data_IF_237153425828
#
_entry.id   IF_237153425828
#
_cell.length_a   1.000
_cell.length_b   1.000
_cell.length_c   1.000
_cell.angle_alpha   90.00
_cell.angle_beta   90.00
_cell.angle_gamma   90.00
#
_symmetry.space_group_name_H-M   'P 1'
#
loop_
_entity.id
_entity.type
_entity.pdbx_description
1 polymer ?
#
# COMPACT_ATOMS: atom_id res chain seq x y z
N UNK A 1 -12.49 -10.11 1.14
CA UNK A 1 -10.95 -9.65 0.16
C UNK A 1 -11.35 -10.41 -0.99
N UNK A 2 -11.50 -9.89 -1.96
CA UNK A 2 -11.67 -10.46 -3.33
C UNK A 2 -10.43 -10.03 -4.27
N UNK A 3 -10.08 -10.88 -5.02
CA UNK A 3 -9.16 -10.55 -6.16
C UNK A 3 -9.88 -10.20 -7.40
N UNK A 4 -9.33 -9.57 -8.33
CA UNK A 4 -10.04 -9.05 -9.64
C UNK A 4 -8.36 -8.78 -10.40
N UNK A 5 -8.40 -9.59 -11.85
CA UNK A 5 -7.19 -9.40 -12.44
C UNK A 5 -6.54 -7.85 -12.89
N UNK A 6 -7.56 -7.18 -13.15
CA UNK A 6 -7.56 -5.60 -12.83
C UNK A 6 -6.81 -4.65 -11.81
N UNK A 7 -7.88 -4.98 -10.84
CA UNK A 7 -7.71 -4.52 -9.65
C UNK A 7 -6.54 -5.04 -8.59
N UNK A 8 -6.59 -6.36 -8.81
CA UNK A 8 -5.76 -6.58 -7.68
C UNK A 8 -6.94 -7.23 -6.61
N UNK A 9 -6.45 -7.44 -5.30
CA UNK A 9 -7.05 -7.57 -3.97
C UNK A 9 -7.89 -6.29 -4.02
N UNK A 10 -9.43 -6.27 -3.32
CA UNK A 10 -10.36 -6.01 -2.74
C UNK A 10 -11.08 -6.47 -2.07
N UNK A 11 -11.68 -5.28 -1.08
CA UNK A 11 -12.79 -5.87 -0.40
C UNK A 11 -14.21 -5.66 -1.05
N UNK A 12 -14.51 -6.16 -1.55
CA UNK A 12 -16.12 -6.68 -1.42
C UNK A 12 -16.97 -6.15 -0.37
N UNK A 13 -18.41 -5.20 -1.09
CA UNK A 13 -18.89 -4.59 0.08
C UNK A 13 -18.48 -3.35 0.80
N UNK A 14 -17.47 -2.84 0.70
CA UNK A 14 -16.91 -1.76 1.02
C UNK A 14 -17.12 -0.83 0.71
N UNK A 15 -17.96 0.42 1.77
CA UNK A 15 -18.24 1.38 1.44
C UNK A 15 -17.39 2.24 0.84
N UNK A 16 -17.74 2.94 -0.27
CA UNK A 16 -16.77 4.36 -0.58
C UNK A 16 -17.58 5.89 -0.98
N UNK A 17 -17.09 6.91 -0.27
CA UNK A 17 -17.85 7.94 -0.05
C UNK A 17 -17.39 8.72 -0.60
N UNK A 18 -17.71 9.84 -1.69
CA UNK A 18 -16.95 11.12 -2.48
C UNK A 18 -17.04 12.24 -0.99
N UNK A 19 -16.03 13.04 -1.07
CA UNK A 19 -15.89 14.02 0.00
C UNK A 19 -15.69 15.06 -1.17
N UNK A 20 -15.72 16.68 -0.56
CA UNK A 20 -15.42 17.30 -1.50
C UNK A 20 -15.01 18.54 -0.32
N UNK A 21 -14.37 17.98 0.64
CA UNK A 21 -13.36 19.25 1.47
C UNK A 21 -12.89 18.21 2.15
N UNK A 22 -11.44 19.27 2.98
CA UNK A 22 -10.99 18.46 3.87
C UNK A 22 -11.76 17.85 4.83
N UNK A 23 -12.71 18.91 5.40
CA UNK A 23 -13.23 18.90 6.84
C UNK A 23 -14.33 17.37 6.84
N UNK A 24 -14.53 17.26 5.48
CA UNK A 24 -15.73 15.66 5.08
C UNK A 24 -14.41 14.60 5.53
N UNK A 25 -13.04 14.88 5.44
CA UNK A 25 -12.11 13.61 5.51
C UNK A 25 -12.12 13.01 6.45
N UNK A 26 -12.10 14.76 7.32
CA UNK A 26 -11.68 14.66 9.13
C UNK A 26 -12.69 13.86 9.45
N UNK A 27 -14.42 14.33 9.34
CA UNK A 27 -15.76 13.68 9.54
C UNK A 27 -15.41 12.18 9.46
N UNK A 28 -15.00 11.80 8.39
CA UNK A 28 -15.24 10.10 8.13
C UNK A 28 -13.92 9.45 8.60
N UNK A 29 -13.17 10.23 8.91
CA UNK A 29 -11.89 9.38 9.68
C UNK A 29 -12.43 9.61 11.14
N UNK A 30 -13.00 10.71 12.27
CA UNK A 30 -13.67 10.75 12.99
C UNK A 30 -14.49 9.70 13.25
N UNK A 31 -15.45 9.30 12.85
CA UNK A 31 -16.61 8.26 12.44
C UNK A 31 -15.69 7.18 12.55
N UNK A 32 -15.28 6.54 11.80
CA UNK A 32 -14.05 5.60 11.85
C UNK A 32 -13.87 5.44 13.16
N UNK A 33 -12.84 6.09 13.68
CA UNK A 33 -12.32 6.23 15.31
C UNK A 33 -13.24 6.00 16.25
N UNK A 34 -14.55 6.69 16.34
CA UNK A 34 -15.58 6.31 17.12
C UNK A 34 -15.84 4.87 16.58
N UNK A 35 -16.37 4.42 15.71
CA UNK A 35 -16.46 3.32 15.48
C UNK A 35 -15.66 1.88 16.35
N UNK A 36 -14.48 2.76 16.60
CA UNK A 36 -13.54 1.10 16.72
C UNK A 36 -13.72 1.76 18.28
N UNK A 37 -13.76 2.68 19.10
CA UNK A 37 -14.04 3.04 19.94
C UNK A 37 -14.89 2.53 20.82
N UNK A 38 -16.27 2.72 19.98
CA UNK A 38 -17.87 1.99 20.99
C UNK A 38 -17.28 0.17 20.62
N UNK A 39 -16.59 -0.10 19.90
CA UNK A 39 -16.58 -1.63 20.03
C UNK A 39 -15.24 -1.59 21.12
N UNK A 40 -14.46 -1.28 21.84
CA UNK A 40 -13.51 -1.47 23.00
C UNK A 40 -14.51 -1.41 24.28
N UNK A 41 -15.96 -1.13 24.13
CA UNK A 41 -16.38 -0.83 26.26
C UNK A 41 -17.13 -2.63 26.36
N UNK A 42 -16.77 -3.42 25.85
CA UNK A 42 -17.08 -5.06 26.55
C UNK A 42 -15.79 -5.78 26.44
N UNK A 43 -15.23 -5.85 27.55
CA UNK A 43 -13.63 -6.94 28.02
C UNK A 43 -12.87 -6.74 26.83
N UNK A 44 -11.74 -5.40 26.66
CA UNK A 44 -10.53 -5.46 26.98
C UNK A 44 -9.80 -4.27 25.69
N UNK A 45 -8.75 -3.89 25.84
CA UNK A 45 -8.29 -2.35 25.22
C UNK A 45 -7.91 -3.50 23.50
N UNK A 46 -8.79 -3.01 22.77
CA UNK A 46 -9.69 -3.62 21.50
C UNK A 46 -8.23 -2.69 20.55
N UNK A 47 -7.56 -1.88 20.69
CA UNK A 47 -6.81 -1.08 19.56
C UNK A 47 -5.27 -1.66 19.81
N UNK A 48 -5.08 -2.75 20.38
CA UNK A 48 -4.28 -3.77 20.44
C UNK A 48 -4.73 -4.61 19.59
N UNK A 49 -5.64 -5.32 18.87
CA UNK A 49 -6.30 -6.64 18.81
C UNK A 49 -7.31 -5.97 17.24
N UNK A 50 -6.69 -4.90 16.57
CA UNK A 50 -7.52 -4.83 14.84
C UNK A 50 -6.28 -4.33 14.34
N UNK A 51 -6.26 -4.32 12.92
CA UNK A 51 -5.74 -3.63 12.27
C UNK A 51 -6.78 -2.83 11.48
N UNK A 52 -6.41 -1.45 11.89
CA UNK A 52 -7.36 -0.33 11.02
C UNK A 52 -6.33 0.02 9.32
N UNK A 53 -7.52 0.10 8.43
CA UNK A 53 -7.18 0.55 6.98
C UNK A 53 -7.79 1.82 6.72
N UNK A 54 -7.24 3.13 6.75
CA UNK A 54 -7.90 3.91 5.45
C UNK A 54 -7.52 4.34 4.57
N UNK A 55 -8.19 4.23 3.93
CA UNK A 55 -7.99 4.41 2.38
C UNK A 55 -8.79 5.82 1.68
N UNK A 56 -7.53 6.66 1.29
CA UNK A 56 -8.20 7.95 0.52
C UNK A 56 -7.96 7.93 -1.33
N UNK A 57 -8.78 7.92 -1.94
CA UNK A 57 -8.68 7.83 -3.17
C UNK A 57 -8.88 9.29 -4.21
N UNK A 58 -7.97 9.48 -4.67
CA UNK A 58 -7.60 10.96 -5.05
C UNK A 58 -7.57 10.89 -6.39
N UNK A 59 -8.58 11.55 -7.67
CA UNK A 59 -9.05 11.31 -8.96
C UNK A 59 -8.64 12.84 -9.15
N UNK A 60 -7.13 12.96 -10.53
CA UNK A 60 -6.90 14.20 -10.67
C UNK A 60 -6.86 14.03 -12.46
N UNK A 61 -7.93 14.61 -13.07
CA UNK A 61 -8.31 14.64 -14.43
C UNK A 61 -7.60 15.83 -15.20
N UNK A 62 -6.60 15.70 -16.16
CA UNK A 62 -5.91 17.03 -16.68
C UNK A 62 -6.52 17.03 -18.06
N UNK A 63 -7.08 17.92 -18.00
CA UNK A 63 -7.48 18.46 -19.84
C UNK A 63 -6.11 19.02 -20.90
N UNK A 64 -6.09 18.47 -21.87
CA UNK A 64 -4.48 19.09 -22.18
C UNK A 64 -5.11 20.15 -23.28
N UNK A 65 -4.70 21.43 -22.52
CA UNK A 65 -5.19 22.92 -23.62
C UNK A 65 -4.60 22.83 -25.06
N UNK A 66 -3.98 21.76 -25.31
CA UNK A 66 -3.55 21.88 -27.17
C UNK A 66 -4.09 20.43 -27.93
N UNK A 67 -4.96 19.95 -27.03
CA UNK A 67 -5.83 18.87 -27.92
C UNK A 67 -6.65 18.09 -26.72
N UNK A 68 -8.12 18.85 -27.62
CA UNK A 68 -9.41 19.63 -26.47
C UNK A 68 -10.03 17.72 -26.22
N UNK A 69 -9.80 16.99 -26.86
CA UNK A 69 -10.64 15.35 -27.33
C UNK A 69 -10.46 14.44 -26.48
N UNK A 70 -9.47 14.68 -25.69
CA UNK A 70 -8.69 13.32 -24.88
C UNK A 70 -8.61 13.59 -23.62
N UNK A 71 -9.38 13.93 -22.35
CA UNK A 71 -8.62 14.03 -21.20
C UNK A 71 -8.50 12.54 -20.57
N UNK A 72 -7.08 12.88 -19.99
CA UNK A 72 -6.66 11.95 -18.93
C UNK A 72 -6.67 11.81 -17.75
N UNK A 73 -7.15 10.76 -16.79
CA UNK A 73 -7.24 10.89 -15.23
C UNK A 73 -6.72 9.81 -14.35
N UNK A 74 -5.67 10.62 -13.60
CA UNK A 74 -4.73 9.23 -12.80
C UNK A 74 -5.55 9.54 -11.51
N UNK A 75 -5.37 8.35 -11.02
CA UNK A 75 -6.01 7.95 -9.80
C UNK A 75 -4.90 7.39 -8.86
N UNK A 76 -4.54 8.42 -7.81
CA UNK A 76 -3.72 8.41 -6.35
C UNK A 76 -4.65 7.51 -5.35
N UNK A 77 -4.19 6.66 -4.99
CA UNK A 77 -4.79 5.88 -3.38
C UNK A 77 -3.19 5.84 -2.64
N UNK A 78 -4.36 6.82 -1.28
CA UNK A 78 -3.32 6.84 -0.46
C UNK A 78 -3.88 5.66 0.96
N UNK A 79 -3.08 5.06 1.42
CA UNK A 79 -3.45 4.09 2.51
C UNK A 79 -2.67 4.64 3.12
N UNK A 80 -3.23 4.67 5.03
CA UNK A 80 -2.64 4.69 6.01
C UNK A 80 -3.09 3.54 6.87
N UNK A 81 -2.36 2.42 7.00
CA UNK A 81 -2.59 1.30 8.04
C UNK A 81 -1.99 1.57 9.71
N UNK A 82 -2.96 1.39 10.63
CA UNK A 82 -2.54 1.41 12.06
C UNK A 82 -2.55 -0.43 12.16
N UNK A 83 -1.59 -0.97 12.73
CA UNK A 83 -1.21 -2.65 12.52
C UNK A 83 -1.53 -2.45 14.35
N UNK A 84 -2.50 -3.92 14.82
CA UNK A 84 -2.34 -4.24 15.95
C UNK A 84 -1.07 -4.52 16.55
N UNK A 85 -0.60 -4.50 18.02
CA UNK A 85 0.02 -4.70 18.65
C UNK A 85 0.98 -6.16 18.32
N UNK A 86 1.99 -6.38 18.13
CA UNK A 86 2.67 -7.43 17.99
C UNK A 86 3.68 -8.29 19.03
N UNK A 87 3.01 -7.74 19.77
CA UNK A 87 3.37 -8.57 21.31
C UNK A 87 2.42 -9.68 21.20
N UNK A 88 2.99 -10.94 21.83
CA UNK A 88 2.16 -12.35 22.35
C UNK A 88 1.26 -11.85 23.78
N UNK A 89 -0.05 -11.88 23.44
CA UNK A 89 -1.11 -11.51 24.28
C UNK A 89 -0.82 -12.40 25.32
N UNK A 90 -0.30 -12.46 26.41
CA UNK A 90 -0.24 -13.08 27.64
C UNK A 90 -1.73 -14.01 27.75
N UNK A 91 -1.40 -15.06 28.34
CA UNK A 91 -2.68 -16.49 28.59
C UNK A 91 -4.00 -15.76 28.59
N UNK A 92 -4.69 -15.75 26.94
CA UNK A 92 -5.82 -14.94 27.04
C UNK A 92 -7.46 -15.83 28.22
N UNK A 93 -7.37 -14.53 29.19
CA UNK A 93 -8.77 -15.41 30.24
C UNK A 93 -10.32 -16.30 29.63
N UNK A 94 -10.34 -15.76 28.28
CA UNK A 94 -11.57 -17.08 27.68
C UNK A 94 -10.97 -16.76 26.63
N UNK A 95 -11.46 -18.54 25.77
CA UNK A 95 -11.32 -18.82 24.76
C UNK A 95 -11.90 -18.17 23.37
N UNK A 96 -13.07 -17.44 23.69
CA UNK A 96 -12.96 -16.00 22.31
C UNK A 96 -11.73 -15.03 22.57
N UNK A 97 -11.12 -14.93 23.39
CA UNK A 97 -10.13 -14.06 23.64
C UNK A 97 -8.75 -14.53 22.91
N UNK A 98 -8.81 -15.90 23.09
CA UNK A 98 -7.69 -17.09 22.90
C UNK A 98 -8.10 -17.20 21.37
N UNK A 99 -8.92 -17.24 20.48
CA UNK A 99 -9.07 -16.95 19.05
C UNK A 99 -9.17 -15.88 18.41
N UNK A 100 -9.68 -14.83 18.89
CA UNK A 100 -9.34 -13.08 18.45
C UNK A 100 -7.94 -13.33 18.28
N UNK A 101 -6.96 -13.41 19.37
CA UNK A 101 -5.52 -13.01 19.12
C UNK A 101 -4.97 -14.05 18.63
N UNK A 102 -5.18 -15.24 18.55
CA UNK A 102 -4.66 -16.18 17.06
C UNK A 102 -4.52 -15.38 15.87
N UNK A 103 -5.92 -15.27 15.44
CA UNK A 103 -6.18 -14.34 14.28
C UNK A 103 -5.23 -12.51 14.33
N UNK A 104 -4.96 -12.47 15.30
CA UNK A 104 -4.40 -10.83 15.21
C UNK A 104 -3.02 -11.61 14.84
N UNK A 105 -2.24 -12.44 15.64
CA UNK A 105 -0.79 -12.97 15.45
C UNK A 105 -0.76 -13.87 13.73
N UNK A 106 -1.72 -14.29 13.47
CA UNK A 106 -1.65 -14.80 12.06
C UNK A 106 -1.41 -13.57 11.35
N UNK A 107 -2.32 -12.79 11.46
CA UNK A 107 -2.36 -11.45 10.24
C UNK A 107 -0.77 -11.20 10.40
N UNK A 108 -0.05 -10.96 11.50
CA UNK A 108 1.23 -10.46 11.69
C UNK A 108 2.47 -11.39 11.72
N UNK A 109 2.12 -12.49 11.56
CA UNK A 109 2.56 -13.20 11.33
C UNK A 109 3.06 -13.76 9.40
N UNK A 110 2.15 -13.45 8.83
CA UNK A 110 2.44 -13.19 7.06
C UNK A 110 2.94 -12.13 6.84
N UNK A 111 2.13 -11.28 7.35
CA UNK A 111 2.90 -9.74 7.14
C UNK A 111 4.35 -9.86 6.81
N UNK A 112 5.12 -10.62 8.62
CA UNK A 112 6.27 -10.32 8.43
C UNK A 112 6.98 -11.60 7.54
N UNK A 113 6.14 -12.73 7.35
CA UNK A 113 6.94 -13.61 5.77
C UNK A 113 6.78 -13.08 4.86
N UNK A 114 5.57 -11.99 4.26
CA UNK A 114 5.77 -11.50 2.71
C UNK A 114 7.04 -10.61 2.68
N UNK A 115 7.23 -9.45 3.77
CA UNK A 115 8.48 -8.95 4.06
C UNK A 115 9.58 -9.59 4.01
N UNK A 116 9.65 -10.90 4.51
CA UNK A 116 11.28 -11.51 4.84
C UNK A 116 11.69 -12.24 3.13
N UNK A 117 10.46 -12.98 2.97
CA UNK A 117 10.54 -13.08 1.18
C UNK A 117 11.12 -11.77 0.25
N UNK A 118 10.09 -11.10 0.17
CA UNK A 118 10.40 -9.75 -0.70
C UNK A 118 11.48 -9.54 -0.15
N UNK A 119 11.94 -9.23 1.20
CA UNK A 119 13.40 -8.64 0.67
C UNK A 119 14.85 -9.76 0.73
N UNK A 120 14.39 -11.19 0.64
CA UNK A 120 15.35 -12.12 0.25
C UNK A 120 15.38 -12.07 -0.84
N UNK A 121 14.15 -11.92 -1.86
CA UNK A 121 13.95 -11.49 -3.41
C UNK A 121 15.09 -10.26 -4.07
N UNK A 122 14.92 -9.64 -3.01
CA UNK A 122 15.71 -8.09 -3.46
C UNK A 122 16.87 -8.13 -3.64
N UNK A 123 17.73 -8.69 -2.37
CA UNK A 123 18.96 -8.95 -2.06
C UNK A 123 19.33 -10.59 -3.13
N UNK A 124 18.55 -11.21 -3.69
CA UNK A 124 19.23 -12.70 -4.40
C UNK A 124 19.37 -11.69 -6.19
N UNK A 125 20.83 -11.60 -6.07
CA UNK A 125 21.28 -11.17 -7.73
C UNK A 125 21.10 -12.69 -8.34
N UNK A 126 19.58 -12.44 -9.16
CA UNK A 126 19.60 -13.62 -10.56
C UNK A 126 18.40 -13.34 -10.57
N UNK A 127 17.87 -13.31 -12.37
CA UNK A 127 16.88 -13.09 -12.73
C UNK A 127 15.89 -14.40 -12.79
N UNK A 128 16.65 -15.73 -12.39
CA UNK A 128 15.76 -17.30 -12.47
C UNK A 128 15.67 -17.55 -10.46
N UNK A 129 16.14 -16.80 -9.96
CA UNK A 129 15.89 -16.75 -8.46
C UNK A 129 14.35 -16.12 -7.88
N UNK A 130 14.45 -15.13 -8.70
CA UNK A 130 13.34 -13.92 -8.19
C UNK A 130 11.55 -14.82 -8.65
N UNK A 131 11.42 -15.85 -9.18
CA UNK A 131 10.75 -16.12 -9.69
C UNK A 131 10.36 -17.64 -8.97
N UNK A 132 11.43 -17.96 -7.90
CA UNK A 132 11.10 -19.41 -7.54
C UNK A 132 10.52 -19.18 -6.59
N UNK A 133 10.36 -18.34 -5.43
CA UNK A 133 9.87 -17.60 -4.34
C UNK A 133 8.55 -17.82 -4.39
N UNK A 134 7.70 -18.71 -4.28
CA UNK A 134 6.31 -18.00 -3.75
C UNK A 134 5.92 -17.23 -2.53
N UNK A 135 5.11 -15.95 -2.82
CA UNK A 135 4.79 -15.00 -1.94
C UNK A 135 3.69 -15.21 -1.30
N UNK A 136 3.55 -15.45 0.19
CA UNK A 136 2.25 -15.83 0.68
C UNK A 136 1.34 -14.95 1.13
N UNK A 137 0.80 -13.79 -0.24
CA UNK A 137 -0.27 -12.86 0.08
C UNK A 137 -1.39 -13.62 0.60
N UNK A 138 -1.75 -14.71 0.23
CA UNK A 138 -2.64 -15.08 0.48
C UNK A 138 -3.54 -15.55 1.88
N UNK A 139 -2.36 -15.67 2.77
CA UNK A 139 -2.76 -16.46 3.58
C UNK A 139 -3.11 -15.42 4.76
N UNK A 140 -3.33 -14.13 4.68
CA UNK A 140 -4.01 -13.22 5.35
C UNK A 140 -4.96 -12.31 4.97
N UNK A 141 -6.01 -11.78 5.41
CA UNK A 141 -6.58 -10.97 4.78
C UNK A 141 -5.89 -9.10 4.72
N UNK A 142 -5.04 -8.82 5.27
CA UNK A 142 -4.17 -7.76 6.01
C UNK A 142 -3.04 -7.89 4.61
N UNK A 143 -2.14 -9.10 4.77
CA UNK A 143 -1.21 -9.16 3.32
C UNK A 143 -1.90 -8.91 1.68
N UNK A 144 -3.06 -9.65 1.57
CA UNK A 144 -3.97 -9.50 0.58
C UNK A 144 -4.07 -7.87 0.64
N UNK A 145 -4.73 -7.34 1.07
CA UNK A 145 -5.06 -5.81 0.97
C UNK A 145 -3.45 -4.71 1.42
N UNK A 146 -2.73 -5.00 1.78
CA UNK A 146 -1.67 -4.55 1.91
C UNK A 146 -0.73 -5.16 0.64
N UNK A 147 -0.84 -5.84 -0.63
CA UNK A 147 0.12 -6.85 -1.27
C UNK A 147 0.56 -5.50 -2.21
N UNK A 148 -0.70 -4.43 -2.79
CA UNK A 148 0.18 -3.19 -3.72
C UNK A 148 1.17 -2.17 -2.69
N UNK A 149 1.09 -2.34 -1.91
CA UNK A 149 2.42 -1.45 -0.86
C UNK A 149 3.04 -2.44 -0.19
N UNK A 150 3.17 -3.45 0.23
CA UNK A 150 4.51 -4.58 0.33
C UNK A 150 5.97 -4.67 -1.06
N UNK A 151 4.70 -5.01 -1.83
CA UNK A 151 6.35 -5.18 -3.53
C UNK A 151 5.68 -5.07 -4.96
N UNK A 152 4.07 -3.95 -4.36
CA UNK A 152 3.73 -4.10 -5.92
C UNK A 152 4.36 -2.72 -6.16
N UNK A 153 2.88 -1.55 -6.55
CA UNK A 153 2.81 -0.64 -7.29
C UNK A 153 2.36 0.51 -6.21
N UNK A 154 3.02 0.76 -5.41
CA UNK A 154 3.54 2.27 -3.83
C UNK A 154 4.31 2.48 -3.94
N UNK A 155 4.50 3.58 -3.16
CA UNK A 155 5.11 4.26 -2.39
C UNK A 155 5.05 4.03 -0.98
N UNK A 156 5.67 3.06 -0.48
CA UNK A 156 5.62 2.84 1.25
C UNK A 156 6.26 3.27 1.97
N UNK A 157 5.62 4.05 3.62
CA UNK A 157 6.59 4.21 4.76
C UNK A 157 6.33 3.43 5.56
N UNK A 158 6.47 3.12 6.36
CA UNK A 158 7.04 2.58 7.59
C UNK A 158 7.16 3.10 8.64
N UNK A 159 6.40 3.50 9.73
CA UNK A 159 6.48 3.93 10.64
C UNK A 159 7.03 2.73 12.31
N UNK A 160 7.99 2.99 12.76
CA UNK A 160 7.78 1.82 13.72
C UNK A 160 8.03 2.62 15.41
N UNK A 161 7.04 2.47 15.93
CA UNK A 161 6.73 2.72 17.46
C UNK A 161 7.41 1.74 18.52
N UNK A 162 8.27 2.36 19.01
CA UNK A 162 9.32 1.50 20.25
C UNK A 162 8.59 2.00 21.75
N UNK A 163 8.69 1.22 22.43
CA UNK A 163 8.54 1.06 23.97
C UNK A 163 10.22 1.60 24.06
N UNK A 164 10.39 2.87 25.03
CA UNK A 164 11.80 3.07 25.89
C UNK A 164 11.66 2.32 27.10
N UNK A 165 11.02 1.44 27.77
CA UNK A 165 11.52 0.57 28.76
C UNK A 165 12.35 -0.54 28.51
N UNK A 166 13.01 -0.94 29.28
CA UNK A 166 14.06 -2.52 29.39
C UNK A 166 13.54 -3.63 29.44
N UNK A 167 11.89 -3.47 29.80
CA UNK A 167 11.68 -4.66 29.51
C UNK A 167 10.43 -4.83 28.48
N UNK A 168 10.89 -4.09 27.55
CA UNK A 168 10.30 -4.38 25.70
C UNK A 168 11.29 -4.41 25.52
N UNK A 169 12.68 -4.18 25.55
CA UNK A 169 13.98 -4.46 24.43
C UNK A 169 13.91 -5.51 23.11
N UNK A 170 13.16 -6.51 23.72
CA UNK A 170 13.52 -8.19 23.33
C UNK A 170 11.85 -7.77 21.97
N UNK A 171 10.95 -7.24 22.28
CA UNK A 171 9.89 -6.95 21.08
C UNK A 171 10.49 -5.47 20.62
N UNK A 172 11.12 -4.54 20.68
CA UNK A 172 11.32 -3.39 20.13
C UNK A 172 12.51 -3.83 18.90
N UNK A 173 14.29 -4.84 19.60
CA UNK A 173 14.54 -5.56 18.46
C UNK A 173 13.77 -6.56 17.45
N UNK A 174 12.93 -6.78 17.90
CA UNK A 174 11.79 -7.40 16.58
C UNK A 174 11.63 -6.85 15.70
N UNK A 175 11.25 -5.57 15.85
CA UNK A 175 10.61 -4.83 15.32
C UNK A 175 11.46 -4.33 14.44
N UNK A 176 12.46 -3.56 14.66
CA UNK A 176 13.77 -3.22 14.44
C UNK A 176 14.14 -3.84 13.13
N UNK A 177 14.17 -5.49 13.86
CA UNK A 177 14.73 -6.29 12.55
C UNK A 177 13.59 -6.24 11.49
N UNK A 178 12.27 -6.26 11.56
CA UNK A 178 11.38 -6.22 10.87
C UNK A 178 11.21 -5.16 10.22
N UNK A 179 11.49 -3.52 10.57
CA UNK A 179 11.72 -2.44 10.09
C UNK A 179 13.08 -2.54 8.84
N UNK A 180 14.24 -3.40 9.20
CA UNK A 180 15.41 -3.53 8.57
C UNK A 180 15.08 -4.78 7.25
N UNK A 181 14.42 -5.75 7.17
CA UNK A 181 13.86 -6.26 6.35
C UNK A 181 12.74 -5.77 5.02
N UNK A 182 11.87 -4.79 5.68
CA UNK A 182 11.13 -4.01 4.96
C UNK A 182 11.67 -2.81 4.07
N UNK A 183 13.02 -2.34 4.96
CA UNK A 183 13.46 -1.02 4.16
C UNK A 183 14.22 -1.93 2.73
N UNK A 184 14.70 -2.60 2.51
CA UNK A 184 15.40 -3.61 1.16
C UNK A 184 14.17 -4.03 0.41
N UNK A 185 12.79 -3.46 0.41
CA UNK A 185 11.98 -4.40 -0.09
C UNK A 185 11.77 -3.42 -1.35
N UNK A 186 12.08 -3.58 -3.02
CA UNK A 186 12.18 -2.70 -3.98
C UNK A 186 10.55 -2.51 -4.29
N UNK A 187 10.16 -1.85 -5.12
CA UNK A 187 8.69 -1.46 -5.12
C UNK A 187 8.93 -0.57 -6.65
N UNK A 188 8.29 -1.12 -7.39
CA UNK A 188 8.00 -0.73 -9.06
C UNK A 188 6.72 0.46 -9.10
N UNK A 189 7.54 2.00 -9.58
CA UNK A 189 6.25 2.67 -9.63
C UNK A 189 6.02 3.21 -10.85
N UNK A 190 4.36 3.08 -11.18
CA UNK A 190 3.87 3.65 -12.07
C UNK A 190 2.67 4.60 -12.19
N UNK A 191 2.62 5.57 -12.85
CA UNK A 191 1.04 6.26 -13.03
C UNK A 191 0.20 5.56 -13.10
N UNK A 192 -0.81 5.64 -12.12
CA UNK A 192 -2.22 4.48 -12.53
C UNK A 192 -3.01 5.52 -13.06
N UNK A 193 -4.14 5.74 -13.85
CA UNK A 193 -5.39 6.02 -14.88
C UNK A 193 -6.44 4.81 -14.49
N UNK A 194 -7.53 5.91 -14.93
CA UNK A 194 -8.84 5.45 -14.67
C UNK A 194 -8.85 4.00 -15.52
N UNK A 195 -8.32 4.12 -16.81
CA UNK A 195 -8.55 3.45 -17.56
C UNK A 195 -7.31 2.61 -18.22
N UNK A 196 -7.17 1.11 -19.10
CA UNK A 196 -5.86 1.59 -19.57
C UNK A 196 -5.68 1.73 -20.92
N UNK A 197 -6.62 2.39 -21.85
CA UNK A 197 -7.01 2.97 -22.76
C UNK A 197 -6.20 4.30 -22.24
N UNK A 198 -6.67 5.20 -21.30
CA UNK A 198 -6.11 6.42 -20.70
C UNK A 198 -4.97 6.12 -20.99
N UNK A 199 -4.21 4.96 -19.72
CA UNK A 199 -2.82 4.53 -19.66
C UNK A 199 -2.05 4.68 -21.33
N UNK A 200 -2.72 3.93 -22.24
CA UNK A 200 -1.95 3.96 -23.28
C UNK A 200 -1.86 5.40 -24.25
N UNK A 201 -3.24 6.11 -24.30
CA UNK A 201 -3.17 7.23 -24.49
C UNK A 201 -2.07 8.35 -24.04
N UNK A 202 -1.61 7.93 -22.94
CA UNK A 202 -1.00 8.83 -22.38
C UNK A 202 0.45 8.67 -22.23
N UNK A 203 0.83 7.52 -22.68
CA UNK A 203 2.09 6.93 -22.74
C UNK A 203 2.39 7.55 -24.20
N UNK A 204 1.69 7.27 -25.06
CA UNK A 204 1.34 8.06 -26.84
C UNK A 204 1.43 9.53 -26.78
N UNK A 205 1.15 10.43 -26.11
CA UNK A 205 0.93 11.11 -25.89
C UNK A 205 2.53 12.02 -25.59
N UNK A 206 3.03 11.20 -24.48
CA UNK A 206 4.40 11.52 -23.95
C UNK A 206 5.55 10.92 -24.76
N UNK A 207 5.41 10.13 -25.97
CA UNK A 207 6.43 9.21 -26.67
C UNK A 207 6.23 10.57 -27.99
N UNK A 208 4.74 10.92 -28.38
CA UNK A 208 5.00 11.94 -29.66
C UNK A 208 5.45 13.67 -29.13
N UNK A 209 5.56 13.80 -27.99
CA UNK A 209 6.12 14.72 -27.56
C UNK A 209 7.64 14.97 -27.67
N UNK A 210 8.32 13.42 -27.03
CA UNK A 210 9.27 13.75 -27.15
C UNK A 210 9.55 13.39 -28.41
N UNK A 211 9.78 12.78 -29.38
CA UNK A 211 9.79 12.81 -30.93
C UNK A 211 9.49 13.79 -31.66
N UNK A 212 9.01 14.79 -31.30
CA UNK A 212 8.94 16.46 -31.43
C UNK A 212 9.96 17.10 -31.00
N UNK A 213 10.51 16.79 -29.76
CA UNK A 213 11.50 17.86 -29.49
C UNK A 213 12.81 17.13 -30.32
N UNK A 214 12.69 15.78 -30.29
CA UNK A 214 13.95 15.08 -31.09
C UNK A 214 14.17 15.43 -32.13
N UNK A 215 13.16 15.56 -32.80
CA UNK A 215 13.13 16.60 -34.29
C UNK A 215 13.66 17.88 -34.35
N UNK A 216 13.20 18.40 -33.23
CA UNK A 216 13.35 20.09 -32.85
C UNK A 216 14.55 20.57 -32.73
N UNK A 217 15.55 19.27 -32.09
CA UNK A 217 17.28 19.74 -31.70
C UNK A 217 17.96 19.42 -33.26
N UNK A 218 17.57 17.75 -33.94
CA UNK A 218 17.63 17.40 -34.87
C UNK A 218 18.18 18.49 -35.93
N UNK A 219 16.54 19.06 -36.77
CA UNK A 219 16.68 20.12 -37.01
C UNK A 219 17.87 21.26 -36.92
N UNK A 220 17.48 21.69 -35.57
CA UNK A 220 18.52 22.92 -35.12
C UNK A 220 19.91 22.30 -35.64
N UNK A 221 20.30 21.33 -35.26
CA UNK A 221 22.04 20.30 -35.72
C UNK A 221 22.00 20.86 -37.00
N UNK A 222 21.08 20.31 -38.36
CA UNK A 222 21.34 20.46 -39.73
C UNK A 222 21.27 21.84 -40.10
N UNK A 223 20.54 22.59 -39.86
CA UNK A 223 20.46 24.47 -40.22
C UNK A 223 22.03 24.79 -39.56
N UNK A 224 22.82 24.21 -38.43
CA UNK A 224 24.11 24.96 -38.10
C UNK A 224 25.55 23.78 -38.92
N UNK A 225 25.44 23.35 -39.50
CA UNK A 225 25.79 22.88 -40.35
C UNK A 225 26.58 24.05 -41.36
N UNK A 226 27.60 24.54 -41.87
CA UNK A 226 27.97 25.50 -42.74
C UNK A 226 28.27 24.85 -44.56
#
# INVERSE_FOLDING_TARGET
VKEDPSKGFYVAGLAERLVSSEGEVYEWLSRGERKRHFARTDFNEVSSRSHVVFTLIIENSQSSAEDDDVKTTRIGRLHMVDLAGSEPFGAAISEKAQAESKLINKSLFFLSEVISKLSARAEASGKDLADSFHIPFRESKLTRILASALGGHSRSALLVALHPSHCFLDESLKSLRFADKAKKIKSRLQANYVSYEQSVIAQQKLTIAKLREELRLLQKSLQSVP
#
